data_IF_639823778093
#
_entry.id   IF_639823778093
#
_cell.length_a   1.000
_cell.length_b   1.000
_cell.length_c   1.000
_cell.angle_alpha   90.00
_cell.angle_beta   90.00
_cell.angle_gamma   90.00
#
_symmetry.space_group_name_H-M   'P 1'
#
loop_
_entity.id
_entity.type
_entity.pdbx_description
1 polymer ?
#
# COMPACT_ATOMS: atom_id res chain seq x y z
N UNK A 1 12.78 -7.67 17.13
CA UNK A 1 12.27 -8.16 18.78
C UNK A 1 11.41 -7.56 19.20
N UNK A 2 10.20 -7.96 19.33
CA UNK A 2 8.80 -7.62 19.30
C UNK A 2 8.69 -7.48 20.96
N UNK A 3 8.07 -6.50 21.69
CA UNK A 3 7.51 -6.15 23.31
C UNK A 3 6.26 -6.18 22.86
N UNK A 4 5.55 -7.50 23.63
CA UNK A 4 4.13 -7.31 24.13
C UNK A 4 4.32 -6.87 25.41
N UNK A 5 3.87 -5.51 25.41
CA UNK A 5 3.23 -5.33 26.69
C UNK A 5 2.29 -5.44 27.70
N UNK A 6 1.61 -6.16 28.39
CA UNK A 6 0.62 -7.00 29.16
C UNK A 6 0.43 -6.34 30.32
N UNK A 7 -0.77 -4.89 30.00
CA UNK A 7 -1.71 -4.70 31.18
C UNK A 7 -3.09 -5.47 30.98
N UNK A 8 -3.01 -6.34 32.30
CA UNK A 8 -4.62 -7.06 31.89
C UNK A 8 -5.34 -6.13 33.12
N UNK A 9 -6.99 -5.74 32.41
CA UNK A 9 -8.18 -5.65 33.04
C UNK A 9 -8.99 -5.55 31.86
N UNK A 10 -10.63 -6.57 31.97
CA UNK A 10 -11.22 -6.83 31.66
C UNK A 10 -11.95 -7.20 30.19
N UNK A 11 -11.99 -8.47 30.39
CA UNK A 11 -13.09 -9.67 29.77
C UNK A 11 -13.45 -9.18 28.31
N UNK A 12 -12.86 -8.42 27.74
CA UNK A 12 -13.40 -8.10 26.17
C UNK A 12 -12.25 -9.20 25.64
N UNK A 13 -12.52 -9.81 24.45
CA UNK A 13 -11.63 -10.49 23.09
C UNK A 13 -10.41 -9.58 23.07
N UNK A 14 -9.27 -9.43 23.31
CA UNK A 14 -7.99 -8.75 22.77
C UNK A 14 -7.82 -8.34 21.42
N UNK A 15 -8.28 -7.37 21.24
CA UNK A 15 -8.52 -6.88 19.75
C UNK A 15 -7.02 -6.72 19.06
N UNK A 16 -6.69 -8.12 17.99
CA UNK A 16 -5.40 -8.52 17.33
C UNK A 16 -5.33 -6.97 16.19
N UNK A 17 -4.15 -6.39 16.08
CA UNK A 17 -3.99 -5.74 15.10
C UNK A 17 -2.81 -5.72 14.09
N UNK A 18 -2.62 -5.70 12.94
CA UNK A 18 -1.85 -5.82 12.41
C UNK A 18 -1.00 -4.09 12.05
N UNK A 19 -0.01 -3.90 12.79
CA UNK A 19 0.08 -2.28 12.66
C UNK A 19 1.81 -2.15 12.13
N UNK A 20 1.62 -1.08 10.96
CA UNK A 20 2.87 -0.99 10.40
C UNK A 20 3.95 -0.11 11.18
N UNK A 21 4.99 -0.48 10.59
CA UNK A 21 6.08 0.47 11.02
C UNK A 21 5.84 1.85 11.16
N UNK A 22 5.26 2.45 10.46
CA UNK A 22 5.23 3.60 10.26
C UNK A 22 4.14 4.38 10.75
N UNK A 23 3.09 3.40 11.18
CA UNK A 23 1.95 4.00 12.32
C UNK A 23 1.72 4.52 13.27
N UNK A 24 2.67 4.69 14.28
CA UNK A 24 2.65 4.77 15.34
C UNK A 24 3.12 7.02 15.14
N UNK A 25 3.72 6.97 13.98
CA UNK A 25 4.75 8.18 13.65
C UNK A 25 3.52 9.12 12.75
N UNK A 26 3.01 8.31 11.95
CA UNK A 26 1.49 8.85 11.60
C UNK A 26 0.29 8.79 11.76
N UNK A 27 -0.43 7.64 12.46
CA UNK A 27 -1.44 7.74 13.17
C UNK A 27 -2.31 8.97 13.58
N UNK A 28 -1.96 10.07 13.68
CA UNK A 28 -2.87 11.18 14.12
C UNK A 28 -2.78 11.93 12.64
N UNK A 29 -1.88 11.77 11.61
CA UNK A 29 -2.37 12.40 10.30
C UNK A 29 -2.94 12.33 9.70
N UNK A 30 -3.97 13.09 8.72
CA UNK A 30 -5.01 12.55 7.99
C UNK A 30 -4.53 12.07 6.73
N UNK A 31 -4.55 10.94 6.04
CA UNK A 31 -4.51 10.45 5.13
C UNK A 31 -3.75 11.24 3.90
N UNK A 32 -3.97 12.36 3.45
CA UNK A 32 -3.63 13.17 2.86
C UNK A 32 -2.02 14.20 2.97
N UNK A 33 -1.76 13.79 4.39
CA UNK A 33 -0.52 13.91 5.12
C UNK A 33 0.29 12.74 4.41
N UNK A 34 -0.12 11.32 4.73
CA UNK A 34 0.22 10.24 4.21
C UNK A 34 0.84 9.91 2.85
N UNK A 35 -0.11 10.41 2.03
CA UNK A 35 0.02 10.06 0.46
C UNK A 35 1.58 10.71 -0.04
N UNK A 36 1.93 12.12 0.38
CA UNK A 36 3.09 11.98 -0.14
C UNK A 36 4.38 11.43 0.63
N UNK A 37 4.18 11.04 1.65
CA UNK A 37 4.94 9.90 2.35
C UNK A 37 5.13 8.89 1.79
N UNK A 38 4.11 8.07 1.53
CA UNK A 38 3.86 6.94 0.69
C UNK A 38 4.64 7.41 -0.77
N UNK A 39 4.46 8.23 -1.27
CA UNK A 39 5.14 8.51 -2.96
C UNK A 39 6.32 8.69 -2.43
N UNK A 40 6.68 9.09 -1.33
CA UNK A 40 8.99 9.29 -1.66
C UNK A 40 9.10 7.94 -0.82
N UNK A 41 8.63 6.93 -0.30
CA UNK A 41 8.98 5.66 -0.35
C UNK A 41 9.04 4.95 -1.52
N UNK A 42 7.87 5.15 -2.62
CA UNK A 42 7.86 4.71 -3.94
C UNK A 42 9.01 5.18 -4.59
N UNK A 43 9.26 6.30 -4.76
CA UNK A 43 10.61 6.75 -5.17
C UNK A 43 11.69 6.16 -5.13
N UNK A 44 12.01 6.24 -3.61
CA UNK A 44 13.09 5.78 -3.13
C UNK A 44 13.50 4.21 -3.31
N UNK A 45 12.67 3.31 -3.18
CA UNK A 45 12.22 1.87 -3.58
C UNK A 45 12.63 1.93 -5.03
N UNK A 46 11.66 3.01 -5.72
CA UNK A 46 12.39 2.79 -7.71
C UNK A 46 13.90 3.07 -7.63
N UNK A 47 14.70 3.84 -6.66
CA UNK A 47 15.82 4.43 -7.34
C UNK A 47 17.04 3.51 -6.93
N UNK A 48 16.44 2.52 -6.10
CA UNK A 48 17.01 1.11 -5.52
C UNK A 48 17.13 -0.01 -6.12
N UNK A 49 16.17 -0.14 -7.51
CA UNK A 49 15.49 -0.90 -8.26
C UNK A 49 14.97 -1.75 -8.21
N UNK A 50 14.31 -1.78 -6.83
CA UNK A 50 12.80 -2.60 -6.41
C UNK A 50 11.85 -2.04 -7.15
N UNK A 51 11.77 -1.15 -7.69
CA UNK A 51 10.64 -1.33 -8.81
C UNK A 51 10.83 -0.63 -10.29
N UNK A 52 10.17 -0.92 -11.31
CA UNK A 52 10.68 -0.73 -12.65
C UNK A 52 10.61 0.91 -12.41
N UNK A 53 11.80 1.89 -12.83
CA UNK A 53 12.28 2.87 -13.10
C UNK A 53 11.37 3.88 -14.39
N UNK A 54 10.36 2.96 -14.98
CA UNK A 54 9.45 3.39 -16.11
C UNK A 54 8.32 3.59 -15.56
N UNK A 55 8.02 3.26 -14.23
CA UNK A 55 6.87 3.39 -13.47
C UNK A 55 6.65 4.74 -12.79
N UNK A 56 5.22 5.79 -13.17
CA UNK A 56 5.27 6.77 -12.70
C UNK A 56 3.87 6.88 -11.47
N UNK A 57 4.05 6.83 -10.51
CA UNK A 57 2.83 7.42 -9.47
C UNK A 57 2.35 8.25 -9.45
N UNK A 58 0.78 9.02 -8.85
CA UNK A 58 0.41 9.52 -8.78
C UNK A 58 -0.50 8.82 -7.62
N UNK A 59 -0.16 9.71 -6.18
CA UNK A 59 -0.52 8.95 -4.85
C UNK A 59 -1.46 10.44 -4.15
N UNK A 60 -2.90 9.66 -3.93
CA UNK A 60 -4.23 10.29 -3.63
C UNK A 60 -4.92 9.70 -2.63
N UNK A 61 -5.44 10.55 -1.46
CA UNK A 61 -6.00 10.47 -0.56
C UNK A 61 -7.92 10.78 -0.58
N UNK A 62 -8.24 9.91 -0.53
CA UNK A 62 -9.74 9.77 0.00
C UNK A 62 -10.54 9.24 0.59
N UNK A 63 -11.12 10.72 1.73
CA UNK A 63 -11.70 10.32 3.15
C UNK A 63 -12.72 10.33 2.85
N UNK A 64 -13.81 10.64 1.73
CA UNK A 64 -15.00 10.73 1.83
C UNK A 64 -15.81 9.39 2.30
N UNK A 65 -15.61 8.60 2.23
CA UNK A 65 -16.30 7.21 2.56
C UNK A 65 -16.16 6.64 4.05
N UNK A 66 -16.51 5.68 4.65
CA UNK A 66 -16.89 5.19 5.95
C UNK A 66 -15.08 4.92 6.22
N UNK A 67 -14.69 4.22 5.50
CA UNK A 67 -13.15 4.22 5.91
C UNK A 67 -12.23 4.64 4.31
N UNK A 68 -11.27 5.94 5.23
CA UNK A 68 -10.32 6.10 3.91
C UNK A 68 -9.81 5.26 3.08
N UNK A 69 -9.33 5.99 1.72
CA UNK A 69 -8.88 5.39 0.82
C UNK A 69 -7.85 6.12 0.09
N UNK A 70 -6.32 5.34 0.51
CA UNK A 70 -4.77 6.21 -0.55
C UNK A 70 -5.32 4.89 -2.04
N UNK A 71 -4.97 5.96 -2.86
CA UNK A 71 -5.11 5.49 -4.06
C UNK A 71 -3.80 6.18 -4.68
N UNK A 72 -3.17 4.75 -5.27
CA UNK A 72 -1.90 5.20 -6.25
C UNK A 72 -2.27 4.65 -7.45
N UNK A 73 -2.45 5.61 -8.55
CA UNK A 73 -2.15 5.05 -9.81
C UNK A 73 -0.81 5.36 -10.20
N UNK A 74 -0.70 3.89 -11.35
CA UNK A 74 0.73 3.57 -12.03
C UNK A 74 0.64 3.86 -13.10
N UNK A 75 1.28 4.17 -13.80
CA UNK A 75 1.84 4.65 -15.36
C UNK A 75 2.83 4.52 -15.83
N UNK A 76 3.35 4.23 -17.65
CA UNK A 76 4.46 4.06 -17.57
C UNK A 76 4.74 2.56 -18.20
N UNK A 77 3.65 1.79 -17.04
CA UNK A 77 4.19 0.32 -17.66
C UNK A 77 3.91 -0.62 -18.76
N UNK A 78 3.80 -0.21 -20.24
CA UNK A 78 3.42 -0.48 -21.16
C UNK A 78 4.26 -2.02 -21.25
N UNK A 79 3.20 -2.75 -21.84
CA UNK A 79 3.63 -4.45 -22.30
C UNK A 79 4.52 -4.53 -23.30
N UNK A 80 3.99 -3.23 -24.45
CA UNK A 80 5.22 -3.27 -25.42
C UNK A 80 6.86 -3.22 -24.84
N UNK A 81 6.97 -2.27 -23.95
CA UNK A 81 8.46 -1.85 -23.74
C UNK A 81 8.84 -3.05 -23.29
N UNK A 82 8.32 -4.78 -22.59
CA UNK A 82 9.25 -5.36 -22.68
C UNK A 82 9.50 -7.11 -23.47
N UNK A 83 10.13 -7.43 -23.08
CA UNK A 83 10.81 -8.89 -24.34
C UNK A 83 9.54 -9.73 -24.21
N UNK A 84 8.95 -9.91 -23.11
CA UNK A 84 7.67 -11.02 -23.40
C UNK A 84 6.58 -10.52 -22.41
N UNK A 85 5.17 -11.36 -22.65
CA UNK A 85 4.28 -11.21 -21.81
C UNK A 85 4.58 -11.51 -20.18
N UNK A 86 5.06 -12.56 -19.98
CA UNK A 86 5.94 -12.94 -18.76
C UNK A 86 6.52 -12.16 -17.83
N UNK A 87 7.56 -11.46 -18.35
CA UNK A 87 8.38 -10.47 -17.83
C UNK A 87 7.51 -9.96 -17.66
N UNK A 88 6.36 -8.62 -18.43
CA UNK A 88 5.98 -7.98 -18.25
C UNK A 88 4.74 -8.46 -16.80
N UNK A 89 3.95 -9.59 -16.74
CA UNK A 89 3.60 -9.47 -15.65
C UNK A 89 4.21 -9.96 -14.18
N UNK A 90 5.48 -10.42 -14.21
CA UNK A 90 6.16 -10.32 -13.23
C UNK A 90 6.49 -9.14 -13.15
N UNK A 91 6.97 -7.92 -13.70
CA UNK A 91 6.68 -6.57 -13.28
C UNK A 91 5.81 -6.01 -12.74
N UNK A 92 4.77 -6.14 -13.18
CA UNK A 92 3.32 -5.86 -12.98
C UNK A 92 3.31 -5.84 -11.29
N UNK A 93 3.23 -7.38 -11.27
CA UNK A 93 2.64 -7.64 -9.95
C UNK A 93 4.00 -7.53 -9.04
N UNK A 94 5.16 -7.43 -9.10
CA UNK A 94 6.51 -7.11 -8.12
C UNK A 94 6.36 -5.31 -8.14
N UNK A 95 5.80 -4.85 -8.65
CA UNK A 95 5.43 -3.74 -8.40
C UNK A 95 3.90 -2.99 -7.88
N UNK A 96 3.15 -3.64 -8.20
CA UNK A 96 1.71 -3.86 -7.04
C UNK A 96 2.04 -4.23 -5.74
N UNK A 97 3.11 -5.35 -5.16
CA UNK A 97 3.48 -6.05 -4.04
C UNK A 97 4.26 -4.98 -3.46
N UNK A 98 5.27 -4.33 -3.97
CA UNK A 98 6.02 -3.22 -3.80
C UNK A 98 5.11 -1.80 -2.78
N UNK A 99 4.02 -1.61 -3.85
CA UNK A 99 3.34 -0.76 -3.62
C UNK A 99 2.16 -1.34 -2.01
N UNK A 100 2.02 -2.27 -2.24
CA UNK A 100 1.16 -2.79 -1.11
C UNK A 100 1.59 -2.88 0.04
N UNK A 101 3.24 -3.62 0.23
CA UNK A 101 4.44 -3.04 1.13
C UNK A 101 4.64 -2.39 1.64
N UNK A 102 4.83 -1.22 0.78
CA UNK A 102 5.53 0.10 0.84
C UNK A 102 4.09 0.99 1.99
N UNK A 103 3.00 0.83 1.12
CA UNK A 103 1.44 1.37 2.10
C UNK A 103 1.24 0.71 3.71
N UNK A 104 1.78 -0.43 3.70
CA UNK A 104 1.17 -1.49 5.22
C UNK A 104 2.42 -0.75 6.08
N UNK A 105 3.15 -0.17 5.91
CA UNK A 105 4.13 0.82 6.91
C UNK A 105 2.91 1.41 7.50
N UNK A 106 1.82 2.37 6.82
CA UNK A 106 1.40 3.41 7.47
C UNK A 106 -0.30 3.26 7.65
N UNK A 107 -0.36 1.51 7.58
CA UNK A 107 -1.69 1.63 8.39
C UNK A 107 -1.89 0.77 9.29
N UNK A 108 -3.06 0.53 9.99
CA UNK A 108 -3.46 -0.47 10.84
C UNK A 108 -4.76 -1.12 11.07
N UNK A 109 -4.74 -2.72 10.91
CA UNK A 109 -5.78 -3.68 10.81
C UNK A 109 -6.00 -4.07 11.05
N UNK A 110 -7.48 -4.52 11.81
CA UNK A 110 -7.99 -5.17 12.83
C UNK A 110 -8.16 -6.95 12.14
N UNK A 111 -7.38 -7.68 12.77
CA UNK A 111 -6.81 -8.59 12.04
C UNK A 111 -7.91 -9.85 11.95
N UNK A 112 -9.12 -9.68 12.56
CA UNK A 112 -10.69 -10.28 11.66
C UNK A 112 -11.23 -9.75 11.59
N UNK A 113 -11.35 -8.16 11.52
CA UNK A 113 -12.40 -7.30 10.54
C UNK A 113 -11.21 -6.35 10.02
N UNK A 114 -11.27 -6.50 8.64
CA UNK A 114 -10.03 -6.01 7.85
C UNK A 114 -10.66 -4.59 7.35
N UNK A 115 -11.93 -4.60 7.56
CA UNK A 115 -13.09 -3.55 7.29
C UNK A 115 -12.91 -2.00 8.54
N UNK A 116 -11.55 -2.34 9.14
CA UNK A 116 -11.60 -1.59 10.34
C UNK A 116 -9.95 -1.32 10.07
N UNK A 117 -9.90 -1.40 9.03
CA UNK A 117 -8.46 -0.69 8.85
C UNK A 117 -8.41 0.74 8.83
N UNK A 118 -7.26 1.33 8.85
CA UNK A 118 -7.12 3.07 8.90
C UNK A 118 -7.24 3.53 7.25
N UNK A 119 -6.56 3.01 6.89
CA UNK A 119 -7.36 2.89 5.46
C UNK A 119 -7.36 1.77 4.53
N UNK A 120 -8.09 2.15 3.16
CA UNK A 120 -7.95 0.66 2.09
C UNK A 120 -6.95 1.25 0.95
N UNK A 121 -6.10 0.54 0.25
CA UNK A 121 -5.17 0.79 -0.46
C UNK A 121 -5.98 0.12 -1.99
N UNK A 122 -6.08 0.95 -2.87
CA UNK A 122 -6.52 0.78 -4.37
C UNK A 122 -5.45 1.55 -5.38
N UNK A 123 -5.11 0.53 -6.43
CA UNK A 123 -3.96 0.66 -7.20
C UNK A 123 -4.58 0.64 -8.52
N UNK A 124 -4.53 1.94 -9.27
CA UNK A 124 -4.87 1.72 -10.37
C UNK A 124 -3.31 1.38 -11.24
N UNK A 125 -3.63 0.61 -12.05
CA UNK A 125 -2.45 0.23 -13.35
C UNK A 125 -2.98 1.05 -14.61
N UNK A 126 -2.71 1.87 -15.09
CA UNK A 126 -2.80 2.65 -16.02
C UNK A 126 -2.13 2.39 -17.67
N UNK A 127 -2.79 2.46 -19.32
CA UNK A 127 -2.06 2.20 -20.01
C UNK A 127 -1.78 3.77 -20.35
N UNK A 128 -0.57 3.85 -21.78
CA UNK A 128 -0.64 5.02 -22.19
C UNK A 128 -1.66 5.81 -22.62
N UNK A 129 -3.20 5.25 -23.13
CA UNK A 129 -4.65 6.07 -23.49
C UNK A 129 -4.88 6.30 -22.18
N UNK A 130 -4.13 6.16 -21.31
CA UNK A 130 -5.00 7.01 -19.89
C UNK A 130 -6.63 5.72 -19.03
N UNK A 131 -6.41 4.56 -19.93
CA UNK A 131 -7.22 3.71 -19.37
C UNK A 131 -6.83 2.34 -18.31
N UNK A 132 -7.39 2.68 -17.81
CA UNK A 132 -7.27 1.45 -16.42
C UNK A 132 -7.29 0.04 -17.36
N UNK A 133 -6.19 -0.83 -17.09
CA UNK A 133 -5.71 -2.18 -17.47
C UNK A 133 -5.68 -3.17 -16.30
N UNK A 134 -5.69 -2.59 -14.92
CA UNK A 134 -5.55 -3.37 -13.99
C UNK A 134 -6.08 -3.02 -12.59
N UNK A 135 -7.04 -2.95 -11.88
CA UNK A 135 -7.23 -2.43 -10.34
C UNK A 135 -7.17 -3.68 -9.38
N UNK A 136 -6.73 -3.33 -8.50
CA UNK A 136 -6.31 -4.14 -7.23
C UNK A 136 -6.85 -3.08 -6.19
N UNK A 137 -7.62 -3.99 -5.08
CA UNK A 137 -8.15 -3.50 -3.75
C UNK A 137 -7.71 -4.25 -2.85
N UNK A 138 -7.34 -3.51 -1.90
CA UNK A 138 -6.97 -4.49 -0.58
C UNK A 138 -6.30 -3.61 0.74
N UNK A 139 -6.30 -4.60 2.01
CA UNK A 139 -5.28 -4.27 2.87
C UNK A 139 -4.55 -5.19 2.89
N UNK A 140 -3.09 -4.58 2.58
CA UNK A 140 -2.39 -5.81 2.98
C UNK A 140 -1.41 -5.99 4.26
N UNK A 141 -1.14 -6.88 5.34
CA UNK A 141 0.17 -6.97 5.93
C UNK A 141 1.36 -7.94 5.40
N UNK A 142 2.29 -7.37 5.20
CA UNK A 142 3.05 -7.96 4.63
C UNK A 142 4.55 -8.08 5.77
N UNK A 143 4.70 -9.78 6.45
CA UNK A 143 5.46 -10.11 7.16
C UNK A 143 7.01 -10.83 6.56
N UNK A 144 7.55 -9.91 6.37
CA UNK A 144 8.88 -10.06 5.78
C UNK A 144 9.41 -11.88 6.68
N UNK A 145 9.63 -12.35 5.12
CA UNK A 145 10.38 -14.12 5.82
C UNK A 145 11.87 -13.58 5.05
#
# INVERSE_FOLDING_TARGET
MSYTDTLHATGAPEVEYLIGDNYHATANRPLAEVAPLLMRDLLDVQGDDGIAPRAVFDVRADESGPVGVLRVIVSGMTRTSWESAEAYRTVVRDTIRSVFELASHYNRVEARRPDRARFILAIDLVSDSDKIVCGVIGTMHYTGQ
#
